data_IF_041038262802
#
_entry.id   IF_041038262802
#
_cell.length_a   1.000
_cell.length_b   1.000
_cell.length_c   1.000
_cell.angle_alpha   90.00
_cell.angle_beta   90.00
_cell.angle_gamma   90.00
#
_symmetry.space_group_name_H-M   'P 1'
#
loop_
_entity.id
_entity.type
_entity.pdbx_description
1 polymer ?
#
# COMPACT_ATOMS: atom_id res chain seq x y z
N UNK A 1 21.74 -27.68 -58.90
CA UNK A 1 20.76 -27.55 -58.34
C UNK A 1 21.04 -27.73 -56.35
N UNK A 2 21.75 -27.28 -55.69
CA UNK A 2 21.94 -27.26 -54.08
C UNK A 2 20.70 -26.77 -53.11
N UNK A 3 19.89 -27.00 -52.85
CA UNK A 3 19.35 -26.30 -52.07
C UNK A 3 20.08 -25.99 -50.02
N UNK A 4 19.83 -25.00 -49.41
CA UNK A 4 20.61 -25.03 -48.41
C UNK A 4 19.45 -25.11 -47.26
N UNK A 5 19.83 -26.25 -46.29
CA UNK A 5 19.10 -26.29 -45.13
C UNK A 5 18.88 -25.10 -44.40
N UNK A 6 18.28 -24.42 -43.97
CA UNK A 6 17.93 -23.44 -43.13
C UNK A 6 17.40 -24.01 -42.12
N UNK A 7 18.54 -24.42 -40.72
CA UNK A 7 18.09 -25.01 -39.17
C UNK A 7 17.89 -23.55 -38.56
N UNK A 8 17.08 -23.62 -38.82
CA UNK A 8 15.90 -22.87 -37.76
C UNK A 8 16.52 -22.35 -36.22
N UNK A 9 17.05 -21.91 -35.60
CA UNK A 9 17.61 -22.11 -34.37
C UNK A 9 16.59 -20.88 -33.62
N UNK A 10 15.30 -21.92 -32.83
CA UNK A 10 14.90 -21.07 -32.12
C UNK A 10 15.55 -21.29 -30.54
N UNK A 11 15.85 -19.69 -30.40
CA UNK A 11 16.39 -19.44 -28.99
C UNK A 11 15.19 -18.99 -28.42
N UNK A 12 14.79 -20.49 -27.78
CA UNK A 12 13.95 -20.16 -26.14
C UNK A 12 14.87 -19.48 -25.14
N UNK A 13 13.86 -17.95 -25.27
CA UNK A 13 14.16 -16.55 -24.20
C UNK A 13 13.48 -17.51 -22.95
N UNK A 14 14.13 -17.72 -22.40
CA UNK A 14 13.95 -18.28 -20.99
C UNK A 14 13.30 -17.39 -20.11
N UNK A 15 11.76 -17.44 -19.62
CA UNK A 15 11.40 -16.64 -18.92
C UNK A 15 11.91 -16.21 -17.63
N UNK A 16 13.00 -14.95 -17.57
CA UNK A 16 13.63 -14.96 -16.30
C UNK A 16 12.26 -14.54 -15.25
N UNK A 17 12.40 -15.16 -14.08
CA UNK A 17 11.36 -14.70 -13.13
C UNK A 17 11.68 -13.48 -12.93
N UNK A 18 10.73 -12.74 -12.43
CA UNK A 18 10.97 -11.01 -11.84
C UNK A 18 11.10 -11.67 -10.81
N UNK A 19 12.87 -10.80 -9.93
CA UNK A 19 12.89 -11.05 -8.59
C UNK A 19 11.80 -10.12 -7.90
N UNK A 20 12.26 -11.43 -6.60
CA UNK A 20 11.03 -11.04 -5.61
C UNK A 20 11.67 -11.37 -4.12
N UNK A 21 10.92 -11.11 -3.47
CA UNK A 21 11.36 -11.24 -1.47
C UNK A 21 10.44 -12.10 -1.05
N UNK A 22 11.05 -12.67 -0.10
CA UNK A 22 10.13 -13.48 0.60
C UNK A 22 9.90 -13.71 2.15
N UNK A 23 8.46 -13.94 2.84
CA UNK A 23 8.18 -13.30 4.32
C UNK A 23 8.23 -15.02 4.38
N UNK A 24 8.61 -15.55 5.42
CA UNK A 24 9.20 -16.97 6.11
C UNK A 24 8.52 -16.72 7.38
N UNK A 25 7.34 -16.85 8.30
CA UNK A 25 7.16 -16.93 8.95
C UNK A 25 7.13 -18.53 10.05
N UNK A 26 7.62 -19.40 9.54
CA UNK A 26 7.79 -20.54 9.79
C UNK A 26 8.98 -21.45 10.62
N UNK A 27 9.71 -20.50 11.16
CA UNK A 27 10.80 -20.73 11.29
C UNK A 27 11.17 -20.23 12.98
N UNK A 28 10.71 -19.92 13.94
CA UNK A 28 10.99 -19.82 15.19
C UNK A 28 12.44 -21.16 15.64
N UNK A 29 13.18 -20.61 16.09
CA UNK A 29 14.34 -21.12 17.06
C UNK A 29 13.51 -22.19 17.68
N UNK A 30 13.16 -23.62 18.36
CA UNK A 30 12.82 -24.34 18.83
C UNK A 30 13.24 -23.97 20.19
N UNK A 31 14.37 -23.59 20.14
CA UNK A 31 15.19 -23.50 22.02
C UNK A 31 14.99 -22.51 22.35
N UNK A 32 14.27 -21.38 21.64
CA UNK A 32 13.79 -20.32 22.34
C UNK A 32 12.10 -19.98 22.41
N UNK A 33 12.09 -20.32 24.02
CA UNK A 33 10.79 -20.56 24.37
C UNK A 33 10.23 -19.64 24.32
N UNK A 34 10.45 -18.03 23.89
CA UNK A 34 9.80 -17.17 23.36
C UNK A 34 9.33 -16.59 22.21
N UNK A 35 10.15 -17.49 21.64
CA UNK A 35 9.80 -17.25 20.00
C UNK A 35 8.81 -18.42 18.98
N UNK A 36 8.09 -17.56 18.30
CA UNK A 36 6.83 -18.37 17.74
C UNK A 36 6.72 -18.20 16.48
N UNK A 37 6.23 -19.06 15.69
CA UNK A 37 5.89 -19.02 14.11
C UNK A 37 4.96 -17.68 14.19
N UNK A 38 4.81 -17.16 12.89
CA UNK A 38 3.86 -16.17 12.41
C UNK A 38 3.19 -16.24 11.30
N UNK A 39 2.05 -16.31 10.92
CA UNK A 39 1.16 -16.11 9.86
C UNK A 39 0.81 -15.20 9.20
N UNK A 40 0.74 -15.05 7.54
CA UNK A 40 0.64 -13.46 6.77
C UNK A 40 -0.78 -13.70 6.98
N UNK A 41 -1.48 -13.05 7.25
CA UNK A 41 -2.93 -12.21 7.42
C UNK A 41 -2.98 -11.38 6.13
N UNK A 42 -2.37 -10.59 5.66
CA UNK A 42 -2.57 -9.51 4.85
C UNK A 42 -0.90 -8.86 4.23
N UNK A 43 -1.36 -8.52 3.44
CA UNK A 43 -0.03 -7.18 2.60
C UNK A 43 -0.59 -6.98 1.47
N UNK A 44 0.06 -5.08 2.32
CA UNK A 44 -0.65 -3.87 1.89
C UNK A 44 -2.01 -4.37 1.57
N UNK A 45 -3.25 -4.61 3.01
CA UNK A 45 -4.17 -4.39 2.80
C UNK A 45 -5.11 -5.64 2.42
N UNK A 46 -4.15 -5.85 1.16
CA UNK A 46 -4.68 -7.56 0.69
C UNK A 46 -4.43 -8.51 1.64
N UNK A 47 -5.76 -9.01 2.19
CA UNK A 47 -6.26 -10.39 2.74
C UNK A 47 -4.98 -11.82 2.04
N UNK A 48 -4.34 -12.53 2.66
CA UNK A 48 -3.93 -13.47 2.48
C UNK A 48 -4.22 -14.73 3.76
N UNK A 49 -5.09 -16.00 3.22
CA UNK A 49 -5.23 -16.35 4.16
C UNK A 49 -3.99 -17.80 4.69
N UNK A 50 -3.85 -16.98 6.35
CA UNK A 50 -2.79 -17.73 7.33
C UNK A 50 -1.75 -18.60 6.28
N UNK A 51 -0.68 -17.95 5.52
CA UNK A 51 -0.23 -18.62 4.60
C UNK A 51 1.75 -18.46 5.67
N UNK A 52 2.31 -19.13 5.90
CA UNK A 52 3.41 -18.97 6.88
C UNK A 52 5.18 -18.59 5.35
N UNK A 53 4.54 -18.49 4.31
CA UNK A 53 5.34 -18.12 3.75
C UNK A 53 4.82 -17.20 2.40
N UNK A 54 5.34 -15.77 1.71
CA UNK A 54 4.82 -15.31 0.67
C UNK A 54 5.90 -14.88 0.00
N UNK A 55 6.09 -14.90 -1.24
CA UNK A 55 6.56 -14.21 -2.06
C UNK A 55 5.75 -12.96 -2.68
N UNK A 56 6.86 -11.44 -1.93
CA UNK A 56 6.47 -10.14 -2.48
C UNK A 56 7.03 -9.37 -3.11
N UNK A 57 6.59 -8.60 -3.37
CA UNK A 57 7.43 -7.55 -4.87
C UNK A 57 8.88 -7.12 -4.03
N UNK A 58 9.49 -6.63 -4.69
CA UNK A 58 10.82 -5.77 -3.90
C UNK A 58 10.09 -4.28 -3.57
N UNK A 59 10.37 -3.38 -2.31
CA UNK A 59 9.81 -2.46 -2.05
C UNK A 59 9.55 -2.41 -1.06
N UNK A 60 8.75 -1.19 -0.23
CA UNK A 60 8.07 -1.23 1.07
C UNK A 60 6.42 -1.97 0.86
N UNK A 61 6.28 -2.05 1.90
CA UNK A 61 5.41 -3.56 1.93
C UNK A 61 4.86 -3.19 4.02
N UNK A 62 3.73 -2.77 4.00
CA UNK A 62 2.57 -3.34 5.13
C UNK A 62 2.28 -4.71 5.71
N UNK A 63 3.17 -5.92 6.41
CA UNK A 63 2.64 -7.09 6.83
C UNK A 63 1.90 -7.11 7.95
N UNK A 64 0.54 -7.69 7.47
CA UNK A 64 -0.38 -8.55 8.68
C UNK A 64 -0.01 -9.61 9.31
N UNK A 65 0.99 -9.70 10.53
CA UNK A 65 1.31 -10.77 10.73
C UNK A 65 0.42 -11.39 12.24
N UNK A 66 -0.07 -12.65 12.07
CA UNK A 66 -0.73 -13.11 13.17
C UNK A 66 0.20 -14.24 13.87
N UNK A 67 0.45 -14.34 15.67
CA UNK A 67 1.59 -15.27 16.15
C UNK A 67 0.50 -16.49 16.29
N UNK A 68 0.96 -17.94 15.91
CA UNK A 68 0.73 -18.61 16.54
C UNK A 68 1.02 -19.16 18.12
N UNK A 69 1.27 -17.85 18.79
CA UNK A 69 1.43 -18.36 20.20
C UNK A 69 0.31 -17.99 21.12
N UNK A 70 0.65 -18.84 22.28
CA UNK A 70 -0.16 -18.56 23.37
C UNK A 70 -0.82 -17.04 23.47
N UNK A 71 -2.16 -16.55 23.89
CA UNK A 71 -2.01 -15.08 24.31
C UNK A 71 -2.48 -15.29 25.00
N UNK A 72 -2.09 -14.83 26.28
CA UNK A 72 -1.95 -14.40 27.84
C UNK A 72 -3.33 -13.88 28.22
N UNK A 73 -3.57 -12.83 27.76
CA UNK A 73 -4.85 -12.32 27.75
C UNK A 73 -5.66 -12.26 26.93
N UNK A 74 -7.01 -12.58 27.04
CA UNK A 74 -8.36 -12.10 25.92
C UNK A 74 -8.56 -11.01 25.75
N UNK A 75 -7.77 -9.97 25.98
CA UNK A 75 -7.74 -8.76 24.88
C UNK A 75 -6.27 -8.18 24.22
N UNK A 76 -5.65 -9.53 24.20
CA UNK A 76 -4.14 -9.22 23.36
C UNK A 76 -4.80 -9.60 21.78
N UNK A 77 -4.34 -8.79 20.75
CA UNK A 77 -4.23 -9.20 19.61
C UNK A 77 -3.35 -9.93 19.06
N UNK A 78 -3.82 -11.01 18.42
CA UNK A 78 -2.97 -11.97 17.86
C UNK A 78 -2.17 -11.24 16.44
N UNK A 79 -2.15 -10.41 16.00
CA UNK A 79 -2.35 -9.87 14.68
C UNK A 79 -1.37 -8.68 15.22
N UNK A 80 -0.48 -8.22 14.37
CA UNK A 80 0.76 -7.37 14.42
C UNK A 80 0.79 -6.78 13.06
N UNK A 81 1.03 -5.25 13.07
CA UNK A 81 1.48 -5.10 11.85
C UNK A 81 3.12 -5.08 11.78
N UNK A 82 4.11 -5.03 10.73
CA UNK A 82 5.17 -5.00 10.56
C UNK A 82 5.53 -4.11 9.04
N UNK A 83 6.15 -2.89 9.32
CA UNK A 83 6.75 -2.34 8.10
C UNK A 83 7.55 -3.23 7.54
N UNK A 84 8.06 -3.61 6.14
CA UNK A 84 8.72 -3.94 5.59
C UNK A 84 9.13 -3.91 4.05
N UNK A 85 10.79 -3.01 4.52
CA UNK A 85 11.54 -2.52 2.69
C UNK A 85 12.14 -3.78 2.60
N UNK A 86 11.52 -4.70 1.42
CA UNK A 86 11.80 -5.91 0.94
C UNK A 86 12.84 -5.53 -0.23
N UNK A 87 13.94 -6.47 -0.06
CA UNK A 87 15.03 -6.63 -0.72
C UNK A 87 14.78 -7.59 -2.16
N UNK A 88 15.55 -7.09 -3.13
CA UNK A 88 15.05 -8.11 -4.69
C UNK A 88 15.53 -9.09 -3.32
N UNK A 89 15.92 -10.89 -3.96
CA UNK A 89 16.26 -11.76 -3.40
C UNK A 89 16.52 -12.15 -2.29
N UNK A 90 16.05 -11.47 -1.59
CA UNK A 90 16.29 -11.91 0.27
C UNK A 90 14.52 -12.06 0.84
N UNK A 91 15.61 -13.57 1.72
CA UNK A 91 14.02 -14.13 2.67
C UNK A 91 14.22 -13.48 4.01
N UNK A 92 13.30 -12.56 4.32
CA UNK A 92 12.93 -12.38 5.55
C UNK A 92 12.26 -13.20 6.56
N UNK A 93 12.78 -13.70 7.78
CA UNK A 93 12.87 -15.10 8.25
C UNK A 93 11.81 -13.84 9.57
N UNK A 94 10.81 -14.07 9.79
CA UNK A 94 9.92 -13.26 10.75
C UNK A 94 9.31 -14.19 11.91
N UNK A 95 8.96 -13.71 12.90
CA UNK A 95 9.02 -14.22 14.10
C UNK A 95 8.04 -13.53 15.24
N UNK A 96 7.45 -14.17 16.01
CA UNK A 96 7.09 -13.28 17.29
C UNK A 96 7.36 -13.51 18.65
N UNK A 97 7.93 -12.36 19.37
CA UNK A 97 8.29 -12.72 20.51
C UNK A 97 7.52 -11.91 21.21
N UNK A 98 7.46 -12.54 23.04
CA UNK A 98 7.06 -11.56 24.09
C UNK A 98 8.01 -10.20 23.79
N UNK A 99 7.56 -9.05 24.67
CA UNK A 99 8.14 -7.91 24.61
C UNK A 99 8.93 -7.73 25.67
N UNK A 100 10.22 -7.74 25.99
CA UNK A 100 11.37 -7.98 27.14
C UNK A 100 10.74 -7.21 28.36
N UNK A 101 9.97 -5.84 28.23
CA UNK A 101 9.12 -5.02 29.32
C UNK A 101 7.86 -6.20 29.50
N UNK A 102 7.49 -6.55 28.55
CA UNK A 102 6.00 -7.08 28.74
C UNK A 102 5.55 -8.38 28.81
N UNK A 103 5.48 -9.24 29.10
CA UNK A 103 5.25 -10.77 28.70
C UNK A 103 3.77 -10.87 27.93
N UNK A 104 2.90 -9.58 28.18
CA UNK A 104 1.43 -9.63 27.91
C UNK A 104 1.26 -8.64 26.24
N UNK A 105 2.68 -8.36 25.99
CA UNK A 105 2.57 -7.92 24.31
C UNK A 105 3.62 -8.31 23.64
N UNK A 106 3.37 -8.28 22.25
CA UNK A 106 3.86 -9.35 21.13
C UNK A 106 4.13 -8.13 20.34
N UNK A 107 5.38 -8.78 19.81
CA UNK A 107 6.57 -7.68 18.77
C UNK A 107 7.32 -8.71 18.16
N UNK A 108 6.76 -7.85 16.57
CA UNK A 108 7.68 -9.14 15.24
C UNK A 108 8.76 -8.67 15.68
N UNK A 109 9.48 -9.78 15.30
CA UNK A 109 10.97 -9.59 15.22
C UNK A 109 11.40 -10.39 13.67
N UNK A 110 12.77 -9.79 12.96
CA UNK A 110 13.20 -10.28 12.25
C UNK A 110 14.29 -11.13 12.48
N UNK A 111 14.25 -12.68 12.71
CA UNK A 111 15.43 -13.16 12.95
C UNK A 111 16.76 -13.82 12.01
N UNK A 112 16.37 -13.42 10.83
CA UNK A 112 17.34 -13.87 9.83
C UNK A 112 17.36 -12.89 8.58
N UNK A 113 17.90 -12.33 7.76
CA UNK A 113 18.04 -11.85 6.43
C UNK A 113 18.85 -12.94 5.26
N UNK A 114 18.35 -13.55 4.44
CA UNK A 114 19.17 -14.38 3.51
C UNK A 114 18.96 -14.35 2.19
N UNK A 115 19.89 -14.53 1.43
CA UNK A 115 19.52 -14.46 -0.43
C UNK A 115 18.93 -15.75 -0.58
N UNK A 116 18.13 -15.40 -1.47
CA UNK A 116 17.29 -17.11 -2.00
C UNK A 116 18.14 -17.11 -3.44
N UNK A 117 18.59 -18.66 -3.01
CA UNK A 117 19.76 -19.27 -4.06
C UNK A 117 19.28 -19.35 -5.23
N UNK A 118 17.98 -19.45 -5.35
CA UNK A 118 17.49 -19.45 -6.94
C UNK A 118 17.23 -17.91 -7.73
N UNK A 119 17.22 -16.88 -7.24
CA UNK A 119 16.93 -15.51 -7.44
C UNK A 119 17.94 -14.75 -7.76
N UNK A 120 18.00 -14.30 -8.82
CA UNK A 120 19.07 -13.35 -9.23
C UNK A 120 18.81 -12.04 -9.32
N UNK A 121 18.59 -11.26 -8.32
CA UNK A 121 18.41 -9.64 -8.09
C UNK A 121 18.56 -9.02 -9.75
N UNK A 122 17.67 -8.08 -10.24
CA UNK A 122 17.58 -6.85 -11.13
C UNK A 122 19.45 -6.73 -11.22
N UNK A 123 19.94 -6.59 -12.28
CA UNK A 123 21.41 -5.52 -12.12
C UNK A 123 20.87 -4.00 -11.53
N UNK A 124 21.67 -3.58 -10.72
CA UNK A 124 21.46 -2.44 -9.77
C UNK A 124 21.45 -1.10 -11.22
N UNK A 125 20.56 -1.02 -11.47
CA UNK A 125 20.31 0.00 -12.33
C UNK A 125 20.32 1.37 -11.49
N UNK A 126 21.51 2.27 -11.97
CA UNK A 126 21.71 3.39 -10.88
C UNK A 126 20.15 3.99 -10.88
N UNK A 127 20.30 4.54 -9.51
CA UNK A 127 19.27 4.47 -8.62
C UNK A 127 18.54 6.05 -9.64
N UNK A 128 17.58 5.64 -10.49
CA UNK A 128 17.12 6.92 -10.69
C UNK A 128 16.55 7.76 -10.38
N UNK A 129 16.83 8.73 -10.13
CA UNK A 129 16.24 9.64 -9.37
C UNK A 129 15.03 10.24 -9.63
N UNK A 130 14.08 9.43 -9.07
CA UNK A 130 12.33 9.64 -9.70
C UNK A 130 12.14 11.08 -9.81
N UNK A 131 12.32 11.60 -10.37
CA UNK A 131 11.64 12.91 -11.06
C UNK A 131 10.43 12.96 -10.67
N UNK A 132 9.76 13.54 -9.83
CA UNK A 132 8.11 13.36 -9.51
C UNK A 132 7.62 14.45 -10.18
N UNK A 133 7.11 14.32 -11.22
CA UNK A 133 6.14 15.47 -12.15
C UNK A 133 5.61 16.15 -11.86
N UNK A 134 4.96 17.73 -12.01
CA UNK A 134 4.58 18.63 -11.15
C UNK A 134 3.36 18.36 -11.17
N UNK A 135 2.54 17.65 -11.78
CA UNK A 135 1.08 17.23 -11.94
C UNK A 135 0.90 16.30 -10.66
N UNK A 136 1.60 15.45 -9.81
CA UNK A 136 1.88 14.60 -9.00
C UNK A 136 2.33 15.57 -7.87
N UNK A 137 2.35 16.76 -7.61
CA UNK A 137 2.63 17.40 -6.73
C UNK A 137 1.58 18.50 -6.26
N UNK A 138 1.56 19.19 -4.77
CA UNK A 138 0.74 20.03 -4.79
C UNK A 138 0.77 21.65 -5.28
N UNK A 139 0.02 22.42 -5.91
CA UNK A 139 1.03 23.69 -6.55
C UNK A 139 1.09 24.77 -5.53
N UNK A 140 0.84 24.73 -3.63
CA UNK A 140 1.37 25.15 -3.18
C UNK A 140 1.60 24.15 -1.87
N UNK A 141 2.46 24.81 -0.68
CA UNK A 141 2.82 24.03 0.19
C UNK A 141 1.06 23.38 1.40
N UNK A 142 1.04 22.55 1.19
CA UNK A 142 -0.17 22.06 2.09
C UNK A 142 0.38 21.81 3.79
N UNK A 143 -0.96 22.33 4.58
CA UNK A 143 -0.90 22.11 6.00
C UNK A 143 -1.42 20.62 5.85
N UNK A 144 -1.73 20.34 7.50
CA UNK A 144 -2.46 19.80 7.93
C UNK A 144 -4.02 19.65 8.31
N UNK A 145 -4.80 18.82 7.20
CA UNK A 145 -6.41 19.61 7.07
C UNK A 145 -6.97 18.66 8.12
N UNK A 146 -7.93 18.83 9.01
CA UNK A 146 -9.01 18.57 9.82
C UNK A 146 -10.14 17.83 8.99
N UNK A 147 -11.20 16.93 9.29
CA UNK A 147 -12.08 16.50 8.36
C UNK A 147 -13.33 17.19 8.38
N UNK A 148 -13.15 18.88 8.73
CA UNK A 148 -14.33 19.56 8.57
C UNK A 148 -13.71 20.56 7.24
N UNK A 149 -12.56 20.31 6.84
CA UNK A 149 -11.94 21.01 5.41
C UNK A 149 -11.91 20.44 4.41
N UNK A 150 -12.05 18.85 4.29
CA UNK A 150 -11.74 17.64 3.25
C UNK A 150 -13.28 17.94 2.78
N UNK A 151 -13.44 18.16 1.03
CA UNK A 151 -14.67 18.23 0.28
C UNK A 151 -14.23 17.53 -0.72
N UNK A 152 -15.42 17.82 -1.16
CA UNK A 152 -15.15 16.99 -2.67
C UNK A 152 -14.30 17.17 -3.82
N UNK A 153 -13.73 18.34 -3.75
CA UNK A 153 -12.70 19.43 -4.13
C UNK A 153 -11.63 18.86 -3.78
N UNK A 154 -11.06 18.26 -2.49
CA UNK A 154 -9.82 18.05 -2.35
C UNK A 154 -9.51 16.12 -2.83
N UNK A 155 -8.36 16.99 -4.01
CA UNK A 155 -7.75 15.51 -4.64
C UNK A 155 -6.93 14.80 -4.10
N UNK A 156 -6.47 13.72 -4.56
CA UNK A 156 -5.37 12.75 -3.91
C UNK A 156 -4.00 13.39 -3.48
N UNK A 157 -3.94 14.45 -4.41
CA UNK A 157 -2.30 15.03 -4.87
C UNK A 157 -2.19 15.77 -3.17
N UNK A 158 -3.21 16.46 -3.07
CA UNK A 158 -3.65 17.62 -1.57
C UNK A 158 -3.54 16.61 -0.47
N UNK A 159 -4.71 15.53 -0.50
CA UNK A 159 -4.84 14.57 0.24
C UNK A 159 -3.68 14.15 0.92
N UNK A 160 -2.79 13.45 0.25
CA UNK A 160 -1.38 13.00 0.57
C UNK A 160 -0.81 13.19 1.06
N UNK A 161 -0.69 14.87 0.90
CA UNK A 161 0.31 15.54 1.34
C UNK A 161 -0.16 16.41 2.82
N UNK A 162 -1.21 16.72 3.19
CA UNK A 162 -1.83 16.65 3.91
C UNK A 162 -1.91 15.67 5.24
N UNK A 163 -2.33 14.30 4.75
CA UNK A 163 -1.76 13.32 5.70
C UNK A 163 -0.08 13.15 6.54
N UNK A 164 1.04 13.36 5.33
CA UNK A 164 2.39 13.63 6.02
C UNK A 164 2.15 14.48 6.72
N UNK A 165 2.02 16.15 6.55
CA UNK A 165 1.74 17.24 7.31
C UNK A 165 1.08 16.73 8.97
N UNK A 166 -0.08 15.98 8.44
CA UNK A 166 -1.01 15.93 9.91
C UNK A 166 -0.06 14.71 10.71
N UNK A 167 0.77 13.92 9.82
CA UNK A 167 1.84 12.81 10.83
C UNK A 167 3.07 13.56 11.62
N UNK A 168 3.06 14.44 10.71
CA UNK A 168 4.58 15.26 11.34
C UNK A 168 3.93 16.39 12.70
N UNK A 169 2.90 16.86 12.43
CA UNK A 169 2.02 17.77 13.73
C UNK A 169 1.37 16.82 14.59
N UNK A 170 1.65 15.02 14.66
CA UNK A 170 1.11 14.13 15.82
C UNK A 170 -0.33 14.63 15.56
N UNK A 171 -1.09 14.86 14.60
CA UNK A 171 -2.68 14.68 14.45
C UNK A 171 -2.85 13.93 13.61
N UNK A 172 -3.16 12.30 14.41
CA UNK A 172 -3.44 11.29 13.53
C UNK A 172 -4.98 10.64 13.08
N UNK A 173 -5.45 11.80 13.94
CA UNK A 173 -7.19 11.94 13.99
C UNK A 173 -7.42 12.05 12.14
N UNK A 174 -6.85 13.50 12.08
CA UNK A 174 -7.26 14.07 10.85
C UNK A 174 -5.73 13.46 9.84
N UNK A 175 -5.10 12.82 9.92
CA UNK A 175 -4.28 12.17 9.05
C UNK A 175 -5.14 10.94 8.71
N UNK A 176 -5.46 10.17 9.43
CA UNK A 176 -6.15 8.76 9.39
C UNK A 176 -7.81 9.26 8.41
N UNK A 177 -8.95 10.55 8.92
CA UNK A 177 -9.74 10.93 7.39
C UNK A 177 -8.86 11.12 6.48
N UNK A 178 -7.88 12.18 6.02
CA UNK A 178 -7.38 12.01 4.85
C UNK A 178 -6.77 11.11 4.33
N UNK A 179 -6.45 9.82 5.23
CA UNK A 179 -5.60 8.75 4.26
C UNK A 179 -7.26 7.74 3.82
N UNK A 180 -8.22 7.80 4.68
CA UNK A 180 -9.39 7.01 4.31
C UNK A 180 -9.57 7.70 2.91
N UNK A 181 -9.76 9.26 2.82
CA UNK A 181 -10.55 9.95 1.79
C UNK A 181 -9.45 9.72 0.59
N UNK A 182 -8.38 10.01 0.80
CA UNK A 182 -7.16 9.96 -0.13
C UNK A 182 -7.69 7.86 -0.85
N UNK A 183 -7.58 6.94 -0.34
CA UNK A 183 -7.96 5.78 -0.61
C UNK A 183 -8.50 5.96 -1.91
N UNK A 184 -10.19 6.25 -0.67
CA UNK A 184 -11.40 6.25 -1.63
C UNK A 184 -11.64 7.14 -3.24
N UNK A 185 -10.53 8.18 -3.01
CA UNK A 185 -10.85 9.21 -4.26
C UNK A 185 -9.72 8.63 -5.17
N UNK A 186 -8.22 8.12 -4.70
CA UNK A 186 -7.55 7.56 -6.06
C UNK A 186 -8.52 6.49 -6.33
N UNK A 187 -8.73 5.44 -5.62
CA UNK A 187 -9.46 4.15 -6.33
C UNK A 187 -10.56 4.80 -6.96
N UNK A 188 -11.29 5.49 -6.95
CA UNK A 188 -13.14 6.14 -7.46
C UNK A 188 -12.10 6.81 -9.16
N UNK A 189 -10.89 7.48 -8.97
CA UNK A 189 -10.26 7.69 -9.82
C UNK A 189 -9.89 6.83 -10.99
N UNK A 190 -9.40 5.96 -10.95
CA UNK A 190 -8.80 4.42 -11.32
C UNK A 190 -9.91 3.63 -11.86
N UNK A 191 -11.06 3.80 -11.77
CA UNK A 191 -12.30 3.42 -12.13
C UNK A 191 -13.18 4.47 -13.14
N UNK A 192 -12.46 5.41 -13.00
CA UNK A 192 -13.02 6.66 -14.29
C UNK A 192 -12.09 7.19 -15.34
N UNK A 193 -10.84 6.64 -14.92
CA UNK A 193 -9.65 6.76 -15.65
C UNK A 193 -9.69 5.43 -16.56
N UNK A 194 -9.71 5.45 -17.94
CA UNK A 194 -9.50 4.22 -18.50
C UNK A 194 -7.83 3.38 -19.05
N UNK A 195 -7.17 4.54 -18.64
CA UNK A 195 -5.60 4.52 -18.92
C UNK A 195 -4.82 3.91 -17.88
N UNK A 196 -4.70 2.38 -17.88
CA UNK A 196 -4.13 1.93 -16.73
C UNK A 196 -2.72 2.74 -16.25
N UNK A 197 -2.10 2.54 -17.48
CA UNK A 197 -0.85 3.41 -17.08
C UNK A 197 -1.06 4.72 -16.13
N UNK A 198 -1.52 5.42 -16.45
CA UNK A 198 -2.08 6.34 -15.69
C UNK A 198 -2.51 6.49 -13.78
N UNK A 199 -2.62 5.40 -13.56
CA UNK A 199 -2.47 4.75 -12.07
C UNK A 199 -1.36 5.30 -11.36
N UNK A 200 -0.73 4.62 -12.36
CA UNK A 200 0.66 4.86 -11.37
C UNK A 200 1.24 6.02 -10.75
N UNK A 201 0.53 7.23 -11.45
CA UNK A 201 0.84 8.29 -10.39
C UNK A 201 0.41 8.64 -8.87
N UNK A 202 -0.42 7.50 -8.69
CA UNK A 202 -0.86 7.36 -7.02
C UNK A 202 0.44 6.95 -6.20
N UNK A 203 1.52 6.69 -6.73
CA UNK A 203 2.62 5.82 -6.67
C UNK A 203 3.36 6.99 -6.56
N UNK A 204 3.42 8.04 -7.34
CA UNK A 204 4.47 9.13 -7.33
C UNK A 204 3.81 9.93 -6.35
N UNK A 205 2.37 10.36 -5.91
CA UNK A 205 1.95 11.40 -5.12
C UNK A 205 2.02 10.24 -3.34
N UNK A 206 2.16 9.34 -3.26
CA UNK A 206 3.10 8.80 -2.59
C UNK A 206 4.44 8.71 -2.14
N UNK A 207 5.30 8.93 -3.13
CA UNK A 207 6.52 9.05 -3.36
C UNK A 207 7.03 10.59 -3.08
N UNK A 208 6.16 11.54 -3.06
CA UNK A 208 6.35 13.48 -2.73
C UNK A 208 5.87 12.91 -1.28
N UNK A 209 5.04 12.42 -0.93
CA UNK A 209 3.99 12.68 0.28
C UNK A 209 4.63 11.99 1.61
N UNK A 210 3.84 11.04 1.52
CA UNK A 210 4.28 9.75 2.40
C UNK A 210 5.65 9.31 2.55
N UNK A 211 5.80 8.61 1.80
CA UNK A 211 7.14 8.01 2.01
C UNK A 211 8.67 8.93 2.39
N UNK A 212 8.11 10.24 2.47
CA UNK A 212 9.23 11.74 2.76
C UNK A 212 9.46 11.11 4.37
N UNK A 213 8.60 10.96 5.03
CA UNK A 213 8.32 10.66 6.75
C UNK A 213 9.08 9.87 6.90
N UNK A 214 10.31 10.00 8.36
CA UNK A 214 11.30 8.92 8.72
C UNK A 214 10.38 7.68 8.94
N UNK A 215 10.92 6.48 9.20
CA UNK A 215 10.42 5.13 9.47
C UNK A 215 9.97 5.48 10.69
N UNK A 216 10.16 6.20 11.93
CA UNK A 216 9.21 6.28 13.33
C UNK A 216 7.85 6.71 13.34
N UNK A 217 8.16 8.16 12.12
CA UNK A 217 6.75 8.80 11.84
C UNK A 217 5.77 7.21 11.09
N UNK A 218 6.05 6.94 10.10
CA UNK A 218 5.49 5.97 9.78
C UNK A 218 4.89 4.64 10.27
N UNK A 219 5.88 4.07 11.34
CA UNK A 219 5.72 2.87 11.89
C UNK A 219 4.26 3.75 12.85
N UNK A 220 4.40 5.28 14.21
CA UNK A 220 3.70 5.48 14.92
C UNK A 220 2.05 5.84 14.26
N UNK A 221 2.38 6.33 13.00
CA UNK A 221 0.69 6.02 12.17
C UNK A 221 0.20 5.08 11.95
N UNK A 222 0.93 3.63 10.98
CA UNK A 222 0.62 2.77 11.05
C UNK A 222 0.18 2.03 12.22
N UNK A 223 0.53 2.21 13.60
CA UNK A 223 -0.07 1.51 14.73
C UNK A 223 -1.24 2.52 15.08
N UNK A 224 -1.34 3.93 14.90
CA UNK A 224 -2.52 4.69 14.61
C UNK A 224 -3.94 3.74 14.02
N UNK A 225 -3.54 4.02 13.02
CA UNK A 225 -4.01 3.03 11.68
C UNK A 225 -4.34 1.72 12.23
N UNK A 226 -3.83 1.20 12.73
CA UNK A 226 -4.43 -0.19 13.13
C UNK A 226 -5.25 0.07 14.09
N UNK A 227 -5.10 0.66 15.34
CA UNK A 227 -5.95 0.81 16.39
C UNK A 227 -7.53 1.08 15.91
N UNK A 228 -7.29 2.43 14.88
CA UNK A 228 -8.61 2.60 14.17
C UNK A 228 -9.48 1.56 13.72
N UNK A 229 -8.37 0.93 13.13
CA UNK A 229 -9.35 -0.52 11.83
C UNK A 229 -9.65 -1.03 12.48
N UNK A 230 -8.79 -1.66 13.99
CA UNK A 230 -9.67 -2.83 14.61
C UNK A 230 -10.79 -2.27 15.41
N UNK A 231 -11.30 -0.65 15.51
CA UNK A 231 -12.23 -0.11 16.46
C UNK A 231 -13.83 -0.25 15.71
N UNK A 232 -14.63 0.27 16.68
CA UNK A 232 -16.16 0.42 16.21
C UNK A 232 -16.11 1.84 15.04
N UNK A 233 -14.97 2.82 15.19
CA UNK A 233 -14.88 4.12 14.69
C UNK A 233 -14.70 3.83 13.26
N UNK A 234 -14.50 2.76 13.07
CA UNK A 234 -14.14 2.63 11.51
C UNK A 234 -15.69 2.41 10.94
N UNK A 235 -16.75 2.30 11.40
CA UNK A 235 -17.73 2.42 10.69
C UNK A 235 -18.05 4.09 10.44
N UNK A 236 -17.80 4.31 11.39
CA UNK A 236 -17.87 6.29 11.52
C UNK A 236 -17.47 6.72 9.84
N UNK A 237 -15.83 6.40 9.54
CA UNK A 237 -15.46 6.67 8.76
C UNK A 237 -16.10 6.58 7.29
N UNK A 238 -16.71 5.36 7.07
CA UNK A 238 -17.78 4.97 6.21
C UNK A 238 -18.67 6.10 6.03
N UNK A 239 -19.85 6.63 7.27
CA UNK A 239 -20.92 7.43 6.84
C UNK A 239 -19.60 8.66 6.57
N UNK A 240 -19.10 8.73 7.53
CA UNK A 240 -17.89 10.22 7.06
C UNK A 240 -17.61 10.20 5.47
N UNK A 241 -17.33 9.22 5.39
CA UNK A 241 -17.06 9.69 4.01
C UNK A 241 -18.21 9.76 2.51
N UNK A 242 -19.41 8.93 3.22
CA UNK A 242 -20.48 9.34 2.44
C UNK A 242 -21.03 10.62 2.22
N UNK A 243 -21.30 10.89 3.91
CA UNK A 243 -21.34 12.34 3.93
C UNK A 243 -20.63 13.55 3.17
N UNK A 244 -18.98 12.99 2.49
CA UNK A 244 -18.55 14.02 1.59
C UNK A 244 -19.06 13.87 0.62
N UNK A 245 -19.36 12.79 0.15
CA UNK A 245 -19.59 12.74 -1.08
C UNK A 245 -18.53 12.03 -2.32
N UNK A 246 -19.06 11.92 -3.47
CA UNK A 246 -18.14 11.47 -4.85
C UNK A 246 -17.19 12.84 -5.14
N UNK A 247 -15.92 12.85 -5.57
CA UNK A 247 -15.16 13.56 -6.03
C UNK A 247 -15.60 14.43 -7.20
N UNK A 248 -15.87 15.80 -7.00
CA UNK A 248 -16.09 16.97 -8.43
C UNK A 248 -15.04 17.76 -8.79
N UNK A 249 -14.10 16.42 -8.62
CA UNK A 249 -13.16 17.23 -9.75
C UNK A 249 -12.62 16.07 -10.79
N UNK A 250 -12.25 16.73 -11.87
CA UNK A 250 -11.85 16.04 -12.70
C UNK A 250 -10.25 15.69 -12.33
N UNK A 251 -9.98 14.57 -12.83
CA UNK A 251 -8.49 13.36 -12.19
C UNK A 251 -7.61 13.94 -13.11
N UNK A 252 -7.02 15.39 -13.40
CA UNK A 252 -6.14 16.17 -14.19
C UNK A 252 -4.85 14.88 -13.76
N UNK A 253 -4.59 15.02 -12.74
CA UNK A 253 -3.24 14.38 -12.31
C UNK A 253 -2.95 12.91 -12.77
N UNK A 254 -3.97 12.02 -13.16
CA UNK A 254 -4.00 10.78 -13.82
C UNK A 254 -4.22 11.22 -15.03
N UNK A 255 -4.99 12.27 -15.46
CA UNK A 255 -5.35 12.21 -17.12
C UNK A 255 -3.65 12.70 -17.99
N UNK A 256 -2.77 13.77 -16.75
CA UNK A 256 -1.70 14.21 -17.47
C UNK A 256 -0.76 12.61 -16.99
N UNK A 257 -0.42 11.89 -16.83
CA UNK A 257 0.70 10.46 -16.51
C UNK A 257 0.12 9.87 -17.63
N UNK A 258 0.72 10.33 -18.51
CA UNK A 258 0.22 9.58 -19.73
C UNK A 258 1.63 8.92 -20.39
N UNK A 259 1.48 7.47 -21.06
CA UNK A 259 2.95 7.57 -21.84
C UNK A 259 3.37 8.25 -22.57
N UNK A 260 4.36 8.48 -23.15
CA UNK A 260 5.07 9.51 -24.05
C UNK A 260 4.41 9.72 -25.75
N UNK A 261 3.85 8.74 -25.66
CA UNK A 261 3.34 8.67 -27.03
C UNK A 261 1.60 8.56 -27.58
N UNK A 262 1.09 9.04 -26.09
CA UNK A 262 -0.43 9.16 -26.00
C UNK A 262 -0.85 10.76 -26.30
N UNK A 263 -1.62 10.71 -27.21
CA UNK A 263 -2.49 11.77 -27.82
C UNK A 263 -3.25 12.27 -26.96
N UNK A 264 -3.37 13.35 -26.42
CA UNK A 264 -4.30 14.10 -25.39
C UNK A 264 -5.51 14.49 -26.44
N UNK A 265 -6.39 13.93 -26.36
CA UNK A 265 -7.77 14.21 -27.03
C UNK A 265 -8.42 14.66 -25.73
N UNK A 266 -8.78 16.52 -25.62
CA UNK A 266 -9.48 16.57 -25.25
C UNK A 266 -10.69 15.76 -24.99
N UNK A 267 -10.94 14.77 -23.92
CA UNK A 267 -12.35 14.14 -23.41
C UNK A 267 -12.43 14.20 -21.76
N UNK A 268 -12.59 15.24 -21.64
CA UNK A 268 -13.29 15.72 -20.39
C UNK A 268 -15.06 14.99 -20.55
N UNK A 269 -14.99 14.23 -21.09
CA UNK A 269 -16.70 13.89 -20.46
C UNK A 269 -16.89 13.60 -19.24
N UNK A 270 -17.12 14.64 -18.93
CA UNK A 270 -18.24 14.42 -17.58
C UNK A 270 -19.30 13.09 -17.40
N UNK A 271 -18.79 12.20 -16.44
CA UNK A 271 -19.40 10.75 -15.87
C UNK A 271 -20.94 11.01 -16.05
N UNK A 272 -22.17 10.75 -16.62
CA UNK A 272 -23.01 11.16 -16.34
C UNK A 272 -23.25 10.67 -14.51
N UNK A 273 -24.10 11.04 -14.47
CA UNK A 273 -24.31 11.23 -12.79
C UNK A 273 -24.93 9.87 -12.19
N UNK A 274 -25.38 8.89 -13.02
CA UNK A 274 -25.78 7.28 -12.44
C UNK A 274 -24.45 7.00 -12.73
N UNK A 275 -23.54 7.13 -13.29
CA UNK A 275 -22.53 6.16 -13.95
C UNK A 275 -21.53 6.61 -12.21
N UNK A 276 -20.96 7.92 -12.30
CA UNK A 276 -20.98 8.37 -11.38
C UNK A 276 -21.26 8.02 -9.92
N UNK A 277 -21.92 7.92 -9.65
CA UNK A 277 -23.03 7.13 -8.27
C UNK A 277 -22.94 5.48 -8.12
N UNK A 278 -22.80 4.77 -9.15
CA UNK A 278 -22.71 3.45 -9.60
C UNK A 278 -20.93 3.73 -8.85
N UNK A 279 -19.97 4.03 -9.67
CA UNK A 279 -18.37 4.12 -9.38
C UNK A 279 -18.28 4.39 -7.74
N UNK A 280 -18.98 5.47 -7.06
CA UNK A 280 -18.82 5.56 -6.00
C UNK A 280 -19.10 4.64 -4.98
N UNK A 281 -20.37 4.05 -4.76
CA UNK A 281 -20.74 2.88 -4.69
C UNK A 281 -20.20 2.17 -4.33
N UNK A 282 -18.98 1.33 -5.99
CA UNK A 282 -18.65 0.37 -5.50
C UNK A 282 -17.28 0.67 -4.58
N UNK A 283 -16.80 1.87 -4.81
CA UNK A 283 -15.45 2.69 -4.32
C UNK A 283 -15.59 2.45 -2.29
N UNK A 284 -17.31 2.76 -2.11
CA UNK A 284 -17.39 2.78 -0.34
C UNK A 284 -17.20 0.93 -0.62
N UNK A 285 -17.93 0.08 -1.08
CA UNK A 285 -18.28 -1.36 -0.69
C UNK A 285 -17.03 -2.59 -1.21
N UNK A 286 -16.27 -2.06 -2.13
CA UNK A 286 -15.03 -2.96 -3.08
C UNK A 286 -13.74 -2.67 -1.98
N UNK A 287 -13.15 -1.28 -1.80
CA UNK A 287 -12.31 -0.41 -1.69
C UNK A 287 -12.67 -0.23 0.02
N UNK A 288 -13.51 0.33 0.58
CA UNK A 288 -14.06 0.30 2.00
C UNK A 288 -13.98 -0.70 2.83
N UNK A 289 -14.70 -1.13 2.11
CA UNK A 289 -15.70 -2.28 2.86
C UNK A 289 -16.93 -1.46 3.80
N UNK A 290 -17.46 -0.77 3.29
CA UNK A 290 -18.45 0.05 3.97
C UNK A 290 -19.85 -1.12 3.49
N UNK A 291 -20.86 -0.88 4.55
CA UNK A 291 -21.89 -1.13 3.80
C UNK A 291 -22.55 -0.28 3.08
N UNK A 292 -23.60 -1.02 2.38
CA UNK A 292 -24.21 -0.44 1.16
C UNK A 292 -25.10 0.81 2.00
N UNK A 293 -25.56 2.10 1.95
CA UNK A 293 -26.65 2.90 1.96
C UNK A 293 -27.50 2.60 1.74
#
# INVERSE_FOLDING_TARGET
MKLPLIIGCLILAGCKSTPYAMIDGSQSKVSDADNYNVEIVAIDGAFQSGKLTKNIKPGYHTVHLSTTGPLRSRKATSTLVYPLVAKECMRYVVTAQHGPSNKDAWEIRVLDERLIPTCTPSPVEPEQVVVIPNYAKPSSEVSCLTANELTQQTTPVVLLNSVAACIKSQDYDSAISGYFLAGAYAYFDTLRVPNKPSHEVVELIKKDSIWTLSALEQQHFEQKLAEYLGSEQKQTACSWVISVGEPDYAPLYMQQHQPNDAVITETTTELPAEIKDTLFKATLTDYLGCPLP
#
